data_IF_045892643825
#
_entry.id   IF_045892643825
#
_cell.length_a   1.000
_cell.length_b   1.000
_cell.length_c   1.000
_cell.angle_alpha   90.00
_cell.angle_beta   90.00
_cell.angle_gamma   90.00
#
_symmetry.space_group_name_H-M   'P 1'
#
loop_
_entity.id
_entity.type
_entity.pdbx_description
1 polymer ?
#
# COMPACT_ATOMS: atom_id res chain seq x y z
N UNK A 1 -9.59 14.43 19.05
CA UNK A 1 -10.61 15.42 17.89
C UNK A 1 -10.55 15.08 16.47
N UNK A 2 -9.02 14.96 15.48
CA UNK A 2 -9.02 14.62 14.07
C UNK A 2 -9.44 13.49 14.11
N UNK A 3 -9.16 12.30 14.54
CA UNK A 3 -9.84 10.56 14.33
C UNK A 3 -11.03 10.83 14.67
N UNK A 4 -12.01 11.37 15.96
CA UNK A 4 -13.05 11.64 15.40
C UNK A 4 -13.77 12.39 14.31
N UNK A 5 -12.94 13.13 13.83
CA UNK A 5 -13.99 13.86 12.92
C UNK A 5 -13.43 12.88 11.28
N UNK A 6 -12.32 12.39 11.27
CA UNK A 6 -12.02 11.49 10.11
C UNK A 6 -13.25 10.28 10.42
N UNK A 7 -13.78 9.64 11.19
CA UNK A 7 -14.67 8.70 11.77
C UNK A 7 -15.88 9.77 11.04
N UNK A 8 -16.37 10.73 11.71
CA UNK A 8 -17.47 10.95 11.44
C UNK A 8 -17.94 11.60 9.79
N UNK A 9 -16.52 12.00 8.85
CA UNK A 9 -16.17 11.95 7.71
C UNK A 9 -16.06 10.90 6.74
N UNK A 10 -16.14 9.70 7.60
CA UNK A 10 -15.60 8.28 6.58
C UNK A 10 -14.52 8.42 5.84
N UNK A 11 -13.56 9.32 6.60
CA UNK A 11 -12.36 9.39 5.69
C UNK A 11 -11.65 8.38 6.74
N UNK A 12 -10.61 7.51 5.30
CA UNK A 12 -9.11 6.98 5.92
C UNK A 12 -8.40 8.31 6.29
N UNK A 13 -6.98 7.87 7.67
CA UNK A 13 -6.39 8.63 8.49
C UNK A 13 -5.01 8.57 7.65
N UNK A 14 -4.35 9.55 8.01
CA UNK A 14 -2.97 9.43 7.52
C UNK A 14 -2.66 9.24 9.31
N UNK A 15 -1.35 8.38 9.82
CA UNK A 15 -0.99 8.39 11.19
C UNK A 15 0.27 8.55 10.89
N UNK A 16 0.79 9.35 11.69
CA UNK A 16 2.15 9.80 12.06
C UNK A 16 2.57 9.23 13.71
N UNK A 17 3.98 8.31 14.11
CA UNK A 17 3.98 7.88 15.03
C UNK A 17 5.24 7.76 15.33
N UNK A 18 6.26 8.21 15.74
CA UNK A 18 7.59 8.35 16.24
C UNK A 18 7.97 8.56 17.70
N UNK A 19 8.18 7.31 18.39
CA UNK A 19 8.30 6.98 19.74
C UNK A 19 7.27 7.38 20.60
N UNK A 20 5.88 7.17 20.06
CA UNK A 20 5.00 7.35 20.76
C UNK A 20 3.90 6.21 20.18
N UNK A 21 4.29 4.72 20.27
CA UNK A 21 3.60 3.64 19.69
C UNK A 21 2.56 3.06 20.46
N UNK A 22 2.56 3.54 21.96
CA UNK A 22 1.66 2.73 23.31
C UNK A 22 0.80 3.77 22.81
N UNK A 23 1.09 5.53 22.91
CA UNK A 23 0.17 6.54 23.06
C UNK A 23 -0.95 6.38 21.64
N UNK A 24 0.05 5.95 20.73
CA UNK A 24 -0.53 6.12 19.02
C UNK A 24 -1.44 4.99 18.88
N UNK A 25 -1.22 3.79 19.44
CA UNK A 25 -2.47 2.48 19.65
C UNK A 25 -3.65 2.73 20.54
N UNK A 26 -3.14 3.17 21.53
CA UNK A 26 -3.96 3.29 22.98
C UNK A 26 -5.27 4.70 22.19
N UNK A 27 -4.65 5.62 21.52
CA UNK A 27 -5.76 6.48 20.99
C UNK A 27 -6.97 5.70 20.09
N UNK A 28 -6.13 5.26 19.03
CA UNK A 28 -6.37 4.43 17.83
C UNK A 28 -7.35 3.31 18.14
N UNK A 29 -7.72 2.86 19.46
CA UNK A 29 -8.36 1.51 19.55
C UNK A 29 -9.66 1.85 20.25
N UNK A 30 -9.24 3.44 20.58
CA UNK A 30 -10.83 3.95 20.44
C UNK A 30 -11.81 4.18 19.84
N UNK A 31 -11.21 4.36 18.64
CA UNK A 31 -12.29 5.07 17.32
C UNK A 31 -12.08 3.54 15.91
N UNK A 32 -11.08 2.82 15.93
CA UNK A 32 -11.20 1.56 15.01
C UNK A 32 -10.94 0.51 16.35
N UNK A 33 -11.74 -0.59 16.28
CA UNK A 33 -11.90 -1.50 16.65
C UNK A 33 -11.37 -2.47 15.82
N UNK A 34 -10.98 -4.24 16.34
CA UNK A 34 -10.00 -4.89 15.40
C UNK A 34 -11.46 -5.40 14.18
N UNK A 35 -11.02 -4.82 13.36
CA UNK A 35 -11.42 -5.19 11.87
C UNK A 35 -10.42 -5.00 11.08
N UNK A 36 -9.25 -6.49 10.67
CA UNK A 36 -8.19 -6.45 9.84
C UNK A 36 -9.24 -6.19 8.26
N UNK A 37 -10.03 -6.05 8.36
CA UNK A 37 -10.76 -5.58 6.57
C UNK A 37 -11.14 -4.45 6.48
N UNK A 38 -11.08 -3.72 7.73
CA UNK A 38 -11.32 -2.24 7.76
C UNK A 38 -10.65 -1.52 6.61
N UNK A 39 -10.74 -0.66 6.29
CA UNK A 39 -9.70 0.38 5.49
C UNK A 39 -9.75 2.16 6.63
N UNK A 40 -9.23 2.00 7.82
CA UNK A 40 -8.66 2.91 8.47
C UNK A 40 -8.02 3.76 7.83
N UNK A 41 -6.90 3.59 7.22
CA UNK A 41 -5.88 5.06 7.09
C UNK A 41 -4.64 4.07 6.60
N UNK A 42 -3.73 5.14 7.11
CA UNK A 42 -1.96 4.26 6.83
C UNK A 42 -1.50 5.18 8.21
N UNK A 43 -0.47 3.89 8.38
CA UNK A 43 0.89 4.32 9.34
C UNK A 43 1.65 4.77 8.16
N UNK A 44 2.03 6.33 8.36
CA UNK A 44 2.83 6.81 7.14
C UNK A 44 4.28 6.86 7.61
N UNK A 45 5.39 6.54 6.84
CA UNK A 45 6.47 6.54 7.38
C UNK A 45 7.32 5.82 8.63
N UNK A 46 6.55 4.64 8.62
CA UNK A 46 6.71 3.45 9.68
C UNK A 46 7.87 3.64 9.98
N UNK A 47 8.37 3.43 11.36
CA UNK A 47 9.41 3.26 11.79
C UNK A 47 9.36 2.49 12.82
N UNK A 48 8.56 1.67 13.35
CA UNK A 48 7.97 0.70 14.32
C UNK A 48 8.30 -0.47 14.23
N UNK A 49 8.43 -1.58 14.98
CA UNK A 49 8.62 -2.69 14.79
C UNK A 49 7.25 -3.86 14.84
N UNK A 50 7.77 -4.85 14.90
CA UNK A 50 6.78 -5.88 14.27
C UNK A 50 5.06 -6.00 15.46
N UNK A 51 5.46 -5.63 16.39
CA UNK A 51 4.34 -5.65 17.14
C UNK A 51 3.34 -4.71 17.32
N UNK A 52 4.22 -3.33 16.52
CA UNK A 52 3.38 -2.24 16.26
C UNK A 52 2.75 -2.59 14.89
N UNK A 53 2.93 -3.08 13.84
CA UNK A 53 2.41 -3.06 12.76
C UNK A 53 1.29 -4.47 12.64
N UNK A 54 1.76 -4.87 13.86
CA UNK A 54 0.28 -5.99 13.79
C UNK A 54 -0.89 -5.68 14.51
N UNK A 55 -0.93 -4.93 15.38
CA UNK A 55 -1.73 -3.90 15.92
C UNK A 55 -2.05 -3.04 15.14
N UNK A 56 -1.78 -2.03 14.25
CA UNK A 56 -1.98 -1.36 13.09
C UNK A 56 -3.13 -2.39 12.36
N UNK A 57 -2.81 -3.53 11.93
CA UNK A 57 -3.14 -4.30 10.53
C UNK A 57 -4.19 -4.96 11.40
N UNK A 58 -4.46 -5.21 13.01
CA UNK A 58 -5.16 -5.65 12.83
C UNK A 58 -6.76 -4.71 13.39
N UNK A 59 -6.28 -3.68 13.10
CA UNK A 59 -7.31 -2.19 13.28
C UNK A 59 -7.89 -1.78 11.99
N UNK A 60 -7.61 -2.09 10.91
CA UNK A 60 -7.55 -2.47 9.73
C UNK A 60 -6.82 -1.12 8.59
N UNK A 61 -5.60 -0.95 9.14
CA UNK A 61 -4.45 0.38 9.12
C UNK A 61 -3.50 -0.55 7.70
N UNK A 62 -3.09 0.47 7.06
CA UNK A 62 -2.11 0.16 5.85
C UNK A 62 -0.63 0.40 6.92
N UNK A 63 0.47 0.02 6.28
CA UNK A 63 1.67 0.10 6.34
C UNK A 63 2.73 0.85 5.29
N UNK A 64 3.31 2.09 5.41
CA UNK A 64 3.75 2.48 4.23
C UNK A 64 4.99 2.83 4.75
N UNK A 65 5.81 2.20 3.76
CA UNK A 65 7.61 1.99 4.12
C UNK A 65 8.03 4.00 3.41
N UNK A 66 8.47 4.10 3.85
CA UNK A 66 9.41 5.21 3.02
C UNK A 66 10.97 4.65 3.08
N UNK A 67 12.04 5.75 2.11
CA UNK A 67 13.12 5.59 1.95
C UNK A 67 13.99 4.91 3.41
N UNK A 68 13.31 5.20 4.26
CA UNK A 68 14.07 4.59 5.51
C UNK A 68 14.32 3.06 5.74
N UNK A 69 13.43 2.61 5.20
CA UNK A 69 13.52 1.12 4.94
C UNK A 69 15.46 0.15 4.24
N UNK A 70 15.47 1.63 3.96
CA UNK A 70 16.64 1.39 2.48
C UNK A 70 18.39 1.50 3.31
N UNK A 71 18.01 2.52 4.90
CA UNK A 71 19.24 2.43 5.44
C UNK A 71 19.60 1.62 5.58
N UNK A 72 21.12 1.37 6.41
CA UNK A 72 22.36 0.59 6.57
C UNK A 72 21.71 -0.04 8.02
N UNK A 73 20.89 0.81 9.10
CA UNK A 73 20.76 0.35 10.12
C UNK A 73 19.35 -0.11 10.19
N UNK A 74 18.52 -0.52 9.25
CA UNK A 74 17.24 -0.74 9.17
C UNK A 74 17.00 -1.90 9.01
N UNK A 75 17.86 -3.03 10.15
CA UNK A 75 17.57 -4.20 9.54
C UNK A 75 15.83 -4.86 10.32
N UNK A 76 15.66 -4.00 11.40
CA UNK A 76 14.63 -4.54 12.10
C UNK A 76 13.17 -4.26 10.99
N UNK A 77 13.33 -2.88 10.54
CA UNK A 77 12.00 -2.35 9.50
C UNK A 77 12.20 -2.83 8.49
N UNK A 78 13.33 -3.55 7.88
CA UNK A 78 13.54 -4.59 6.66
C UNK A 78 12.61 -6.06 7.33
N UNK A 79 12.79 -6.79 8.60
CA UNK A 79 11.99 -7.62 9.01
C UNK A 79 10.46 -7.28 8.71
N UNK A 80 10.21 -6.32 9.57
CA UNK A 80 8.64 -5.75 9.46
C UNK A 80 8.29 -6.01 7.51
N UNK A 81 8.70 -5.44 6.94
CA UNK A 81 8.73 -4.88 5.35
C UNK A 81 8.60 -6.65 4.92
N UNK A 82 9.19 -7.61 5.27
CA UNK A 82 8.84 -8.72 4.80
C UNK A 82 7.41 -9.65 4.70
N UNK A 83 6.78 -8.69 6.37
CA UNK A 83 5.81 -9.95 7.07
C UNK A 83 4.56 -8.97 6.87
N UNK A 84 4.46 -7.86 6.24
CA UNK A 84 3.33 -6.34 5.76
C UNK A 84 2.41 -7.64 5.31
N UNK A 85 0.95 -8.21 5.06
CA UNK A 85 0.21 -8.19 3.75
C UNK A 85 0.46 -7.51 2.62
N UNK A 86 0.52 -8.15 1.47
CA UNK A 86 0.64 -7.35 0.27
C UNK A 86 -0.58 -6.55 -0.08
N UNK A 87 -1.64 -6.85 0.27
CA UNK A 87 -3.01 -5.54 0.37
C UNK A 87 -2.80 -4.99 1.25
N UNK A 88 -1.77 -4.75 2.49
CA UNK A 88 -1.88 -4.15 3.28
C UNK A 88 -0.44 -3.18 3.35
N UNK A 89 0.22 -3.15 2.17
CA UNK A 89 1.25 -2.60 1.85
C UNK A 89 1.39 -1.28 1.11
N UNK A 90 2.40 -0.14 1.65
CA UNK A 90 2.37 1.03 0.64
C UNK A 90 4.02 0.93 0.71
N UNK A 91 4.35 1.73 -0.20
CA UNK A 91 5.78 2.75 -0.59
C UNK A 91 5.83 3.72 -0.47
N UNK A 92 6.04 4.99 -0.39
CA UNK A 92 6.23 6.60 -0.33
C UNK A 92 7.13 7.39 -0.30
N UNK A 93 7.97 8.74 -0.20
CA UNK A 93 8.60 9.10 -0.01
C UNK A 93 9.31 9.69 1.18
N UNK A 94 8.74 10.54 1.89
CA UNK A 94 8.57 11.82 2.31
C UNK A 94 9.21 12.78 1.74
N UNK A 95 9.28 12.91 0.46
CA UNK A 95 9.91 13.95 0.22
C UNK A 95 9.88 15.33 0.65
N UNK A 96 10.94 15.95 1.44
CA UNK A 96 12.28 16.34 0.78
C UNK A 96 13.46 15.40 1.45
N UNK A 97 12.71 14.84 2.56
CA UNK A 97 13.24 14.01 3.61
C UNK A 97 13.85 12.16 3.03
N UNK A 98 14.26 12.00 4.14
CA UNK A 98 14.43 10.27 4.06
C UNK A 98 14.87 9.59 2.69
N UNK A 99 15.77 10.48 2.01
CA UNK A 99 16.34 9.77 0.77
C UNK A 99 16.84 8.96 0.42
N UNK A 100 16.37 8.06 -0.13
CA UNK A 100 16.55 6.72 -0.15
C UNK A 100 17.87 6.25 -0.81
N UNK A 101 18.77 4.97 -0.60
CA UNK A 101 20.05 4.42 -1.08
C UNK A 101 19.68 4.19 -2.52
N UNK A 102 20.75 5.00 -3.36
CA UNK A 102 21.86 5.32 -3.24
C UNK A 102 21.57 6.75 -3.18
N UNK A 103 20.75 7.43 -2.60
CA UNK A 103 20.53 8.80 -3.37
C UNK A 103 20.53 9.45 -1.69
N UNK A 104 20.85 8.99 -0.69
CA UNK A 104 21.34 9.43 0.79
C UNK A 104 22.45 10.66 0.49
N UNK A 105 22.08 12.23 1.65
CA UNK A 105 22.62 12.84 1.72
C UNK A 105 22.15 14.06 0.50
N UNK A 106 21.63 13.11 -0.38
CA UNK A 106 20.73 14.62 -1.27
C UNK A 106 18.90 15.18 -0.50
N UNK A 107 18.87 15.63 -1.38
CA UNK A 107 17.61 16.26 -1.41
C UNK A 107 16.36 15.35 -1.69
N UNK A 108 15.52 14.70 -1.43
CA UNK A 108 14.29 13.32 -1.44
C UNK A 108 13.56 14.14 -2.43
N UNK A 109 12.95 13.49 -3.72
CA UNK A 109 11.87 13.56 -4.41
C UNK A 109 11.10 12.64 -4.70
N UNK A 110 9.86 12.77 -5.38
CA UNK A 110 8.72 11.79 -5.71
C UNK A 110 9.53 10.81 -6.19
N UNK A 111 10.33 11.20 -7.49
CA UNK A 111 10.56 9.80 -8.37
C UNK A 111 11.76 9.13 -7.32
N UNK A 112 12.50 9.43 -6.67
CA UNK A 112 12.95 8.46 -5.74
C UNK A 112 12.15 6.88 -4.85
N UNK A 113 11.02 7.31 -5.04
CA UNK A 113 9.93 6.18 -4.38
C UNK A 113 10.67 4.79 -4.74
N UNK A 114 10.80 5.45 -6.21
CA UNK A 114 11.26 3.64 -7.49
C UNK A 114 12.47 2.64 -6.40
N UNK A 115 13.38 3.65 -5.63
CA UNK A 115 14.03 2.82 -4.62
C UNK A 115 13.77 2.21 -3.87
N UNK A 116 12.69 2.93 -3.07
CA UNK A 116 12.45 2.17 -1.93
C UNK A 116 11.33 0.85 -2.60
N UNK A 117 10.73 1.20 -3.39
CA UNK A 117 9.64 0.01 -4.01
C UNK A 117 10.55 -1.26 -4.43
N UNK A 118 11.84 -0.93 -5.01
CA UNK A 118 12.55 -2.12 -5.33
C UNK A 118 13.36 -2.79 -4.55
N UNK A 119 13.57 -1.85 -3.33
CA UNK A 119 14.51 -2.59 -2.21
C UNK A 119 12.93 -3.74 -1.70
N UNK A 120 12.03 -2.95 -1.02
CA UNK A 120 10.37 -4.10 -0.74
C UNK A 120 10.25 -5.08 -1.63
N UNK A 121 10.28 -5.10 -2.89
CA UNK A 121 10.47 -5.83 -3.94
C UNK A 121 11.44 -7.40 -3.65
N UNK A 122 12.79 -6.84 -3.28
CA UNK A 122 13.72 -7.64 -3.42
C UNK A 122 13.73 -8.49 -2.06
N UNK A 123 13.35 -7.78 -1.22
CA UNK A 123 13.02 -8.00 0.05
C UNK A 123 12.15 -9.27 0.19
N UNK A 124 11.20 -9.55 -0.78
CA UNK A 124 9.88 -10.26 -0.72
C UNK A 124 9.84 -11.17 -1.42
N UNK A 125 11.26 -11.36 -2.60
CA UNK A 125 11.51 -12.14 -3.48
C UNK A 125 10.29 -11.63 -5.05
N UNK A 126 9.73 -10.50 -5.05
CA UNK A 126 9.01 -10.05 -5.88
C UNK A 126 9.33 -9.27 -7.17
N UNK A 127 8.90 -9.41 -8.37
CA UNK A 127 9.16 -8.36 -9.03
C UNK A 127 8.86 -6.88 -8.71
N UNK A 128 9.50 -5.73 -8.61
CA UNK A 128 9.26 -4.38 -8.65
C UNK A 128 7.94 -4.09 -9.38
N UNK A 129 7.32 -4.50 -10.48
CA UNK A 129 5.91 -4.48 -11.12
C UNK A 129 4.81 -5.10 -10.47
N UNK A 130 5.36 -6.40 -9.53
CA UNK A 130 4.03 -6.63 -8.38
C UNK A 130 3.66 -5.96 -7.52
N UNK A 131 4.97 -5.21 -6.92
CA UNK A 131 5.16 -3.87 -5.83
C UNK A 131 4.14 -2.93 -6.38
N UNK A 132 4.28 -2.08 -7.93
CA UNK A 132 3.76 -0.92 -8.23
C UNK A 132 2.11 -1.45 -8.06
N UNK A 133 2.32 -2.70 -9.00
CA UNK A 133 0.20 -3.04 -8.68
C UNK A 133 -0.36 -3.08 -7.67
N UNK A 134 0.13 -4.15 -6.51
CA UNK A 134 0.17 -4.20 -5.20
C UNK A 134 -0.86 -2.74 -4.78
N UNK A 135 0.68 -1.98 -4.77
CA UNK A 135 -0.24 -0.37 -3.88
C UNK A 135 -0.77 0.12 -4.62
N UNK A 136 -0.85 0.49 -6.19
CA UNK A 136 -1.69 1.48 -6.91
C UNK A 136 -2.93 0.77 -6.63
N UNK A 137 -3.61 -0.89 -6.26
CA UNK A 137 -4.59 -1.47 -5.89
C UNK A 137 -4.85 -1.47 -4.69
N UNK A 138 -3.43 -1.51 -3.51
CA UNK A 138 -4.17 -0.62 -2.15
C UNK A 138 -4.64 0.73 -2.36
N UNK A 139 -3.88 1.21 -2.98
CA UNK A 139 -4.09 3.32 -3.17
C UNK A 139 -5.66 3.12 -3.51
N UNK A 140 -6.42 2.52 -4.65
CA UNK A 140 -7.79 2.49 -5.15
C UNK A 140 -8.61 2.02 -3.56
N UNK A 141 -7.82 0.72 -2.92
CA UNK A 141 -9.26 0.83 -2.28
C UNK A 141 -9.41 1.32 -0.75
N UNK A 142 -8.21 1.53 -0.62
CA UNK A 142 -8.17 2.49 0.48
C UNK A 142 -9.29 3.89 0.41
N UNK A 143 -8.88 5.10 -0.66
CA UNK A 143 -9.13 6.04 -1.11
C UNK A 143 -10.22 6.15 -2.12
N UNK A 144 -11.11 4.89 -2.60
CA UNK A 144 -12.00 5.19 -3.52
C UNK A 144 -11.97 5.72 -4.95
N UNK A 145 -10.49 5.60 -4.77
CA UNK A 145 -10.23 6.86 -6.29
C UNK A 145 -9.98 5.49 -7.56
N UNK A 146 -10.55 5.83 -8.81
CA UNK A 146 -11.15 4.97 -9.89
C UNK A 146 -11.87 3.30 -9.81
N UNK A 147 -13.14 4.42 -8.68
CA UNK A 147 -14.30 3.35 -8.41
C UNK A 147 -14.41 2.24 -9.68
N UNK A 148 -14.42 3.20 -11.10
CA UNK A 148 -14.25 2.35 -12.24
C UNK A 148 -13.90 1.32 -12.61
N UNK A 149 -12.73 1.50 -12.03
CA UNK A 149 -11.88 0.48 -11.98
C UNK A 149 -11.85 -0.86 -11.94
N UNK A 150 -12.94 -1.26 -10.23
CA UNK A 150 -13.61 -2.04 -9.80
C UNK A 150 -14.80 -2.77 -10.35
N UNK A 151 -15.46 -1.85 -11.30
CA UNK A 151 -16.57 -2.84 -12.10
C UNK A 151 -15.71 -3.37 -13.02
N UNK A 152 -14.70 -4.07 -13.48
CA UNK A 152 -14.49 -5.27 -14.08
C UNK A 152 -15.42 -6.55 -14.42
N UNK A 153 -15.92 -6.67 -15.71
CA UNK A 153 -17.42 -7.43 -15.66
C UNK A 153 -16.52 -8.87 -15.32
N UNK A 154 -17.23 -9.73 -14.55
CA UNK A 154 -16.87 -11.12 -14.37
C UNK A 154 -17.03 -11.86 -15.55
N UNK A 155 -17.69 -11.38 -16.92
CA UNK A 155 -17.94 -12.07 -18.31
C UNK A 155 -18.57 -11.16 -18.41
N UNK A 156 -18.25 -11.18 -20.22
CA UNK A 156 -18.33 -10.59 -21.15
C UNK A 156 -18.44 -11.58 -22.45
N UNK A 157 -19.11 -10.86 -23.43
CA UNK A 157 -20.09 -12.06 -24.80
C UNK A 157 -19.48 -11.06 -25.94
N UNK A 158 -18.65 -11.54 -26.59
CA UNK A 158 -17.81 -11.09 -28.10
C UNK A 158 -18.37 -12.30 -28.77
N UNK A 159 -19.77 -11.07 -30.21
CA UNK A 159 -20.34 -12.38 -30.78
C UNK A 159 -20.81 -13.61 -29.89
N UNK A 160 -20.41 -14.79 -30.17
CA UNK A 160 -21.20 -15.85 -29.77
C UNK A 160 -20.24 -16.76 -28.85
N UNK A 161 -19.39 -15.65 -28.18
CA UNK A 161 -18.42 -16.32 -27.30
C UNK A 161 -18.77 -15.84 -25.95
N UNK A 162 -18.74 -16.43 -24.72
CA UNK A 162 -18.89 -16.14 -23.44
C UNK A 162 -16.86 -15.99 -22.97
N UNK A 163 -16.69 -14.79 -22.58
CA UNK A 163 -14.98 -14.75 -22.28
C UNK A 163 -15.47 -14.07 -20.23
N UNK A 164 -14.74 -15.23 -19.43
CA UNK A 164 -15.02 -15.38 -18.43
C UNK A 164 -13.62 -14.94 -17.89
N UNK A 165 -13.89 -13.72 -16.65
CA UNK A 165 -12.28 -13.01 -16.20
C UNK A 165 -12.45 -13.39 -15.05
N UNK A 166 -11.40 -14.81 -14.90
CA UNK A 166 -11.43 -15.75 -13.77
C UNK A 166 -10.58 -14.45 -12.77
N UNK A 167 -10.02 -14.08 -13.18
CA UNK A 167 -8.41 -13.28 -12.25
C UNK A 167 -8.08 -11.85 -13.29
N UNK A 168 -7.97 -10.76 -11.95
CA UNK A 168 -7.02 -9.83 -12.44
C UNK A 168 -5.71 -10.22 -12.62
N UNK A 169 -5.15 -11.04 -12.07
CA UNK A 169 -3.35 -11.80 -11.84
C UNK A 169 -3.32 -12.27 -13.23
N UNK A 170 -2.14 -11.71 -13.59
CA UNK A 170 -1.69 -12.08 -14.93
C UNK A 170 -0.26 -11.85 -14.67
N UNK A 171 0.31 -13.21 -15.19
CA UNK A 171 1.68 -13.20 -15.33
C UNK A 171 2.54 -13.18 -16.19
N UNK A 172 1.83 -12.82 -17.23
CA UNK A 172 2.29 -12.78 -18.85
C UNK A 172 2.58 -11.04 -18.70
N UNK A 173 3.53 -10.90 -19.64
CA UNK A 173 4.07 -10.00 -19.39
C UNK A 173 3.93 -9.04 -21.15
N UNK A 174 2.45 -9.30 -21.62
CA UNK A 174 2.25 -9.24 -22.97
C UNK A 174 2.48 -7.31 -22.94
N UNK A 175 3.62 -6.78 -23.97
CA UNK A 175 3.74 -5.32 -24.76
C UNK A 175 2.38 -4.29 -24.91
N UNK A 176 1.22 -5.01 -25.21
CA UNK A 176 0.04 -4.50 -25.70
C UNK A 176 -0.86 -4.63 -24.40
N UNK A 177 -0.60 -5.16 -23.24
CA UNK A 177 -1.50 -5.68 -22.33
C UNK A 177 -1.84 -3.86 -21.49
N UNK A 178 -3.13 -4.15 -21.10
CA UNK A 178 -3.60 -2.85 -20.16
C UNK A 178 -3.63 -2.90 -18.91
N UNK A 179 -3.30 -4.51 -18.51
CA UNK A 179 -3.98 -4.45 -17.22
C UNK A 179 -2.39 -3.82 -16.20
N UNK A 180 -1.27 -3.79 -16.81
CA UNK A 180 -0.26 -2.68 -15.76
C UNK A 180 -0.70 -1.60 -15.89
N UNK A 181 -1.40 -0.95 -16.89
CA UNK A 181 -1.49 0.72 -16.48
C UNK A 181 -3.32 1.01 -15.83
N UNK A 182 -4.04 -0.35 -16.11
CA UNK A 182 -5.58 -0.08 -15.57
C UNK A 182 -5.39 -1.54 -15.23
N UNK A 183 -5.54 -1.81 -13.91
CA UNK A 183 -5.98 -3.58 -13.63
C UNK A 183 -7.59 -3.11 -13.57
N UNK A 184 -7.76 -3.24 -14.46
CA UNK A 184 -9.50 -3.64 -14.53
C UNK A 184 -8.96 -4.14 -15.80
N UNK A 185 -9.92 -5.16 -16.06
CA UNK A 185 -10.10 -5.95 -17.39
C UNK A 185 -11.40 -5.39 -17.78
N UNK A 186 -10.98 -4.77 -19.44
CA UNK A 186 -12.03 -3.70 -19.53
C UNK A 186 -13.24 -4.80 -20.01
N UNK A 187 -14.16 -3.95 -18.84
CA UNK A 187 -15.50 -3.95 -19.69
C UNK A 187 -15.41 -3.22 -21.29
N UNK A 188 -15.67 -3.78 -22.07
CA UNK A 188 -16.71 -3.49 -23.69
C UNK A 188 -17.81 -2.73 -23.30
N UNK A 189 -18.09 -1.57 -23.47
CA UNK A 189 -18.94 -0.82 -23.94
C UNK A 189 -20.08 -1.42 -24.46
#
# INVERSE_FOLDING_TARGET
KQVALARELQKPIIVHSRNADEDTVGILSDYFPKDPSARSGIFHCFSGNQELADRALEMGFYISFSGSVTFKKSDELRAVAKTIPADRLFVETDCPFLAPVPMRGKRNEPSYVTHTAQLVADLRGLNIKDIQRTTALNFFELFGIGKDAKTGKVSYQIRNSLYLNLTTRCTADCSFCTRLTRPVVQGYN
#
